data_IF_711705453121
#
_entry.id   IF_711705453121
#
_cell.length_a   1.000
_cell.length_b   1.000
_cell.length_c   1.000
_cell.angle_alpha   90.00
_cell.angle_beta   90.00
_cell.angle_gamma   90.00
#
_symmetry.space_group_name_H-M   'P 1'
#
loop_
_entity.id
_entity.type
_entity.pdbx_description
1 polymer ?
#
# COMPACT_ATOMS: atom_id res chain seq x y z
N UNK A 1 26.86 -53.66 -26.23
CA UNK A 1 28.01 -52.51 -25.46
C UNK A 1 26.96 -52.01 -25.17
N UNK A 2 26.75 -51.06 -23.50
CA UNK A 2 26.35 -49.69 -23.25
C UNK A 2 24.80 -49.45 -23.06
N UNK A 3 24.22 -50.17 -22.06
CA UNK A 3 22.91 -49.78 -21.14
C UNK A 3 23.27 -48.05 -20.23
N UNK A 4 22.44 -46.88 -20.32
CA UNK A 4 23.02 -46.36 -19.25
C UNK A 4 21.78 -45.12 -19.17
N UNK A 5 21.50 -45.99 -17.89
CA UNK A 5 20.26 -44.97 -17.05
C UNK A 5 20.71 -43.80 -16.29
N UNK A 6 20.21 -42.86 -16.56
CA UNK A 6 20.14 -41.72 -15.70
C UNK A 6 18.98 -41.80 -14.82
N UNK A 7 19.44 -41.81 -13.68
CA UNK A 7 18.11 -41.56 -12.14
C UNK A 7 18.86 -39.79 -11.90
N UNK A 8 17.84 -38.95 -11.30
CA UNK A 8 18.58 -37.92 -10.58
C UNK A 8 18.52 -37.80 -9.33
N UNK A 9 19.59 -36.96 -8.41
CA UNK A 9 20.52 -37.50 -7.49
C UNK A 9 19.24 -37.27 -6.33
N UNK A 10 19.24 -37.29 -5.12
CA UNK A 10 17.87 -37.19 -4.37
C UNK A 10 16.77 -37.67 -4.40
N UNK A 11 16.51 -38.78 -3.87
CA UNK A 11 15.91 -39.65 -3.02
C UNK A 11 16.22 -39.73 -1.85
N UNK A 12 16.12 -38.98 -0.82
CA UNK A 12 16.06 -39.29 0.72
C UNK A 12 14.88 -39.35 0.93
N UNK A 13 14.21 -39.57 1.49
CA UNK A 13 13.43 -39.92 2.33
C UNK A 13 13.17 -39.68 3.60
N UNK A 14 12.30 -38.44 3.89
CA UNK A 14 11.92 -37.53 4.85
C UNK A 14 11.09 -38.83 5.80
N UNK A 15 12.34 -38.87 6.81
CA UNK A 15 11.43 -39.34 8.14
C UNK A 15 11.59 -38.85 9.35
N UNK A 16 9.79 -38.53 9.68
CA UNK A 16 9.30 -37.63 10.96
C UNK A 16 10.47 -37.73 12.20
N UNK A 17 11.18 -36.75 12.03
CA UNK A 17 11.88 -37.13 13.45
C UNK A 17 12.63 -35.02 13.64
N UNK A 18 12.17 -34.11 13.21
CA UNK A 18 12.29 -33.08 13.51
C UNK A 18 11.80 -32.11 13.34
N UNK A 19 10.84 -32.62 14.59
CA UNK A 19 9.92 -31.48 15.24
C UNK A 19 9.45 -32.27 16.79
N UNK A 20 11.28 -31.84 17.32
CA UNK A 20 11.01 -32.57 18.93
C UNK A 20 12.33 -31.38 19.01
N UNK A 21 12.91 -30.79 18.72
CA UNK A 21 14.19 -29.86 19.58
C UNK A 21 14.16 -28.65 19.47
N UNK A 22 13.19 -27.33 19.63
CA UNK A 22 12.94 -25.95 19.70
C UNK A 22 11.72 -25.78 21.22
N UNK A 23 11.68 -26.62 21.85
CA UNK A 23 11.00 -25.54 23.24
C UNK A 23 11.97 -26.59 24.42
N UNK A 24 13.11 -26.23 25.17
CA UNK A 24 13.64 -26.56 26.22
C UNK A 24 14.77 -25.86 26.01
N UNK A 25 14.51 -24.50 26.57
CA UNK A 25 15.07 -23.42 26.92
C UNK A 25 14.11 -22.27 27.80
N UNK A 26 14.50 -21.79 29.32
CA UNK A 26 13.59 -21.11 30.16
C UNK A 26 12.33 -21.51 30.60
N UNK A 27 12.52 -22.36 31.83
CA UNK A 27 11.86 -22.34 32.84
C UNK A 27 12.75 -21.57 33.67
N UNK A 28 12.15 -20.55 34.72
CA UNK A 28 11.85 -20.32 36.04
C UNK A 28 11.62 -18.29 36.14
N UNK A 29 10.60 -18.07 36.17
CA UNK A 29 10.08 -17.05 36.98
C UNK A 29 8.95 -17.25 37.52
N UNK A 30 8.25 -17.39 38.46
CA UNK A 30 6.34 -17.27 38.81
C UNK A 30 6.79 -15.53 39.86
N UNK A 31 5.53 -15.59 39.45
CA UNK A 31 5.10 -14.62 40.15
C UNK A 31 3.49 -14.26 39.29
N UNK A 32 2.70 -15.55 40.31
CA UNK A 32 1.63 -15.00 40.95
C UNK A 32 0.27 -14.04 39.78
N UNK A 33 -0.80 -14.44 40.54
CA UNK A 33 -2.55 -13.63 40.14
C UNK A 33 -3.19 -13.82 38.46
N UNK A 34 -4.01 -14.29 38.28
CA UNK A 34 -5.59 -14.91 39.03
C UNK A 34 -6.51 -15.32 37.81
N UNK A 35 -6.91 -16.05 38.54
CA UNK A 35 -8.53 -16.11 37.88
C UNK A 35 -9.21 -16.93 36.77
N UNK A 36 -9.81 -18.03 36.97
CA UNK A 36 -11.05 -18.41 35.84
C UNK A 36 -11.42 -19.42 34.59
N UNK A 37 -10.67 -20.19 34.32
CA UNK A 37 -11.96 -20.98 33.14
C UNK A 37 -13.51 -20.56 33.58
N UNK A 38 -13.72 -20.85 31.98
CA UNK A 38 -15.18 -21.13 31.77
C UNK A 38 -15.06 -21.00 29.92
N UNK A 39 -15.60 -22.50 29.94
CA UNK A 39 -15.53 -23.62 28.69
C UNK A 39 -16.76 -22.10 27.74
N UNK A 40 -16.47 -22.80 26.43
CA UNK A 40 -17.44 -22.72 24.75
C UNK A 40 -18.47 -23.07 25.00
N UNK A 41 -19.50 -22.52 24.57
CA UNK A 41 -21.25 -22.85 24.24
C UNK A 41 -21.64 -22.46 23.62
N UNK A 42 -22.51 -22.64 22.72
CA UNK A 42 -22.78 -23.07 20.90
C UNK A 42 -23.55 -21.92 20.11
N UNK A 43 -22.97 -21.76 18.58
CA UNK A 43 -24.11 -21.01 17.56
C UNK A 43 -25.59 -21.53 17.78
N UNK A 44 -26.46 -20.45 17.39
CA UNK A 44 -27.81 -21.41 16.84
C UNK A 44 -27.51 -21.07 15.16
N UNK A 45 -28.88 -22.18 14.32
CA UNK A 45 -28.31 -22.26 13.33
C UNK A 45 -29.66 -21.22 12.35
N UNK A 46 -30.34 -21.47 11.47
CA UNK A 46 -30.88 -20.75 10.83
C UNK A 46 -32.75 -21.85 10.59
N UNK A 47 -33.54 -21.03 10.24
CA UNK A 47 -34.87 -21.19 9.62
C UNK A 47 -36.02 -21.66 9.78
N UNK A 48 -37.22 -22.02 9.56
CA UNK A 48 -38.07 -21.17 8.95
C UNK A 48 -39.48 -20.59 9.44
N UNK A 49 -40.06 -19.87 8.97
CA UNK A 49 -41.73 -19.52 8.72
C UNK A 49 -42.74 -18.42 8.44
N UNK A 50 -43.25 -18.36 7.26
CA UNK A 50 -43.93 -17.51 7.30
C UNK A 50 -45.50 -17.81 7.80
N UNK A 51 -46.17 -17.05 7.47
CA UNK A 51 -47.24 -16.13 6.62
C UNK A 51 -47.81 -15.12 6.99
N UNK A 52 -48.25 -14.21 5.82
CA UNK A 52 -49.35 -12.99 5.64
C UNK A 52 -49.89 -12.03 6.13
N UNK A 53 -49.77 -10.93 5.01
CA UNK A 53 -51.01 -9.94 4.90
C UNK A 53 -50.72 -8.94 5.70
N UNK A 54 -50.85 -7.56 5.53
CA UNK A 54 -52.02 -6.49 5.51
C UNK A 54 -51.59 -4.96 4.70
N UNK A 55 -52.35 -4.48 4.02
CA UNK A 55 -52.10 -3.49 3.29
C UNK A 55 -51.74 -2.00 4.21
N UNK A 56 -51.23 -1.37 3.56
CA UNK A 56 -51.18 0.53 4.21
C UNK A 56 -50.40 1.49 3.98
N UNK A 57 -51.13 2.31 2.74
CA UNK A 57 -50.00 3.45 2.42
C UNK A 57 -50.28 4.43 3.66
N UNK A 58 -48.48 4.74 3.48
CA UNK A 58 -48.41 6.27 4.80
C UNK A 58 -46.86 6.65 4.09
N UNK A 59 -46.80 8.08 3.57
CA UNK A 59 -45.72 9.40 3.60
C UNK A 59 -45.51 9.79 5.11
N UNK A 60 -44.65 9.70 5.96
CA UNK A 60 -44.01 11.17 6.17
C UNK A 60 -42.33 11.17 6.73
N UNK A 61 -41.74 12.26 6.23
CA UNK A 61 -40.66 12.77 6.89
C UNK A 61 -40.25 12.59 7.92
N UNK A 62 -38.39 12.24 8.22
CA UNK A 62 -37.96 12.69 9.65
C UNK A 62 -36.63 13.56 9.33
N UNK A 63 -36.76 14.93 9.81
CA UNK A 63 -35.70 15.60 9.72
C UNK A 63 -36.19 16.65 10.74
N UNK A 64 -35.11 16.15 11.81
CA UNK A 64 -35.08 17.15 13.04
C UNK A 64 -33.46 18.08 13.19
N UNK A 65 -33.76 19.27 12.52
CA UNK A 65 -32.97 20.22 14.43
C UNK A 65 -31.85 19.28 14.22
N UNK A 66 -30.57 20.00 15.20
CA UNK A 66 -29.70 21.23 15.24
C UNK A 66 -28.62 21.28 15.64
N UNK A 67 -27.93 22.34 15.33
CA UNK A 67 -26.73 22.62 16.77
C UNK A 67 -25.29 22.14 16.73
N UNK A 68 -24.53 22.81 15.91
CA UNK A 68 -23.35 23.67 15.90
C UNK A 68 -23.26 23.92 17.83
N UNK A 69 -22.43 23.25 17.80
CA UNK A 69 -21.57 23.64 19.39
C UNK A 69 -19.89 24.36 19.14
N UNK A 70 -19.51 25.92 19.70
CA UNK A 70 -17.76 26.34 19.43
C UNK A 70 -17.64 26.89 20.58
N UNK A 71 -16.01 26.08 20.93
CA UNK A 71 -15.49 26.63 21.27
C UNK A 71 -14.40 25.84 22.14
N UNK A 72 -13.27 25.90 21.89
CA UNK A 72 -11.94 26.66 22.27
C UNK A 72 -11.50 25.78 23.43
N UNK A 73 -10.19 25.22 23.14
CA UNK A 73 -9.45 25.94 24.24
C UNK A 73 -8.07 24.97 24.45
N UNK A 74 -6.80 25.53 24.13
CA UNK A 74 -5.39 25.80 24.59
C UNK A 74 -4.63 23.88 25.01
N UNK A 75 -3.66 23.84 23.94
CA UNK A 75 -2.00 23.41 24.08
C UNK A 75 -1.42 23.13 25.23
N UNK A 76 -1.15 21.93 25.10
CA UNK A 76 -0.10 21.42 26.02
C UNK A 76 1.59 20.74 25.16
N UNK A 77 2.19 21.51 26.00
CA UNK A 77 3.49 21.63 25.65
C UNK A 77 4.29 20.18 26.58
N UNK A 78 5.31 19.43 26.28
CA UNK A 78 6.47 18.81 26.64
C UNK A 78 7.01 19.25 27.72
N UNK A 79 7.34 18.90 28.88
CA UNK A 79 8.39 19.40 30.05
C UNK A 79 9.75 19.38 29.47
N UNK A 80 10.55 20.17 29.81
CA UNK A 80 11.34 20.38 29.92
C UNK A 80 11.88 20.21 31.47
N UNK A 81 13.09 19.03 32.01
CA UNK A 81 13.70 18.82 33.15
C UNK A 81 15.01 19.59 32.91
N UNK A 82 15.16 20.90 33.99
CA UNK A 82 16.30 21.13 33.63
C UNK A 82 17.31 20.65 34.67
N UNK A 83 18.80 21.09 33.82
CA UNK A 83 20.03 21.02 34.54
C UNK A 83 20.38 21.48 36.21
N UNK A 84 20.96 21.33 36.92
CA UNK A 84 21.00 22.23 38.44
C UNK A 84 22.36 21.50 38.55
N UNK A 85 23.24 22.81 38.38
CA UNK A 85 24.24 22.42 39.52
C UNK A 85 25.76 22.55 39.09
N UNK A 86 26.72 23.17 38.68
CA UNK A 86 27.77 23.71 39.07
C UNK A 86 27.95 25.39 39.51
N UNK A 87 28.41 25.52 40.62
CA UNK A 87 28.67 26.46 41.60
C UNK A 87 29.84 27.07 42.04
N UNK A 88 30.48 27.23 40.91
CA UNK A 88 32.23 27.76 41.34
C UNK A 88 32.27 28.16 43.03
N UNK A 89 33.56 27.51 43.76
CA UNK A 89 34.12 28.12 45.06
C UNK A 89 34.72 29.17 44.37
N UNK A 90 35.13 30.27 44.93
CA UNK A 90 36.07 31.08 45.27
C UNK A 90 37.16 30.75 46.65
N UNK A 91 38.06 30.25 46.53
CA UNK A 91 38.46 30.25 47.96
C UNK A 91 39.88 31.92 47.67
N UNK A 92 39.15 33.36 48.66
CA UNK A 92 39.91 34.08 48.88
C UNK A 92 41.15 33.93 49.83
N UNK A 93 42.33 34.48 49.60
CA UNK A 93 43.69 34.87 50.25
C UNK A 93 43.16 36.01 51.11
N UNK A 94 43.46 35.65 52.44
CA UNK A 94 43.64 36.89 53.74
C UNK A 94 44.90 37.14 53.94
N UNK A 95 45.39 38.29 53.95
CA UNK A 95 46.40 38.69 54.23
C UNK A 95 46.23 38.93 55.68
N UNK A 96 47.36 38.62 56.75
CA UNK A 96 47.58 39.30 58.02
C UNK A 96 49.07 39.79 58.43
N UNK A 97 48.93 40.98 58.62
CA UNK A 97 50.09 41.72 58.55
C UNK A 97 50.57 41.85 59.89
N UNK A 98 52.20 42.18 59.49
CA UNK A 98 53.45 42.21 60.66
C UNK A 98 53.56 43.77 61.78
N UNK A 99 53.87 43.27 62.88
CA UNK A 99 53.94 44.28 63.50
C UNK A 99 55.44 44.11 64.19
N UNK A 100 56.30 44.66 64.21
CA UNK A 100 57.57 44.79 64.64
C UNK A 100 57.99 45.55 65.76
N UNK A 101 58.43 44.28 67.15
CA UNK A 101 59.72 45.17 68.35
C UNK A 101 60.02 44.59 69.07
N UNK A 102 61.37 44.81 68.87
CA UNK A 102 63.12 44.33 69.73
C UNK A 102 62.63 43.48 70.94
N UNK A 103 63.67 42.65 71.36
CA UNK A 103 64.20 42.05 72.65
C UNK A 103 65.75 41.91 72.12
N UNK A 104 66.70 42.17 73.23
CA UNK A 104 67.86 41.65 72.92
C UNK A 104 68.52 40.78 73.96
N UNK A 105 69.42 39.94 72.93
CA UNK A 105 70.63 39.05 73.51
C UNK A 105 70.18 37.93 74.37
N UNK A 106 71.08 37.02 74.54
CA UNK A 106 72.71 36.70 73.68
C UNK A 106 72.65 34.92 73.05
N UNK A 107 73.45 34.97 72.36
CA UNK A 107 73.64 33.44 71.80
C UNK A 107 74.51 32.35 73.47
N UNK A 108 74.19 31.27 73.79
CA UNK A 108 74.91 30.35 73.82
C UNK A 108 74.69 29.02 72.74
N UNK A 109 76.58 28.51 72.42
CA UNK A 109 77.06 27.85 71.45
C UNK A 109 75.84 27.06 70.46
N UNK A 110 76.36 27.71 69.48
CA UNK A 110 76.66 26.69 68.18
C UNK A 110 77.20 25.09 68.37
N UNK A 111 76.20 23.92 69.00
CA UNK A 111 76.50 22.59 68.52
C UNK A 111 75.45 21.73 67.96
N UNK A 112 74.27 21.69 68.91
CA UNK A 112 73.34 21.00 69.19
C UNK A 112 72.43 21.21 68.26
N UNK A 113 71.48 22.25 67.93
CA UNK A 113 70.49 23.07 67.47
C UNK A 113 70.25 22.60 65.98
N UNK A 114 71.42 22.36 65.16
CA UNK A 114 71.44 21.95 63.70
C UNK A 114 71.03 20.56 63.10
N UNK A 115 71.37 19.39 64.47
CA UNK A 115 71.24 18.33 64.19
C UNK A 115 69.66 18.27 63.94
N UNK A 116 68.98 18.56 65.14
CA UNK A 116 67.27 18.14 65.46
C UNK A 116 66.67 19.34 64.44
N UNK A 117 66.79 20.00 64.00
CA UNK A 117 66.37 21.35 62.47
C UNK A 117 66.57 20.44 61.22
N UNK A 118 67.60 20.33 61.13
CA UNK A 118 67.85 19.44 60.00
C UNK A 118 67.02 18.08 59.98
N UNK A 119 67.17 17.29 60.90
CA UNK A 119 66.32 15.87 60.91
C UNK A 119 64.74 16.41 60.58
N UNK A 120 64.01 17.33 61.02
CA UNK A 120 62.71 17.57 60.90
C UNK A 120 62.69 18.41 59.20
N UNK A 121 63.60 18.63 58.88
CA UNK A 121 63.87 19.50 57.41
C UNK A 121 64.10 18.03 56.45
N UNK A 122 64.64 17.05 56.82
CA UNK A 122 64.60 15.71 56.77
C UNK A 122 63.63 14.77 56.46
N UNK A 123 62.71 14.49 57.15
CA UNK A 123 61.98 14.20 57.44
C UNK A 123 60.27 15.12 56.73
N UNK A 124 60.13 16.36 56.56
CA UNK A 124 59.79 17.05 55.98
C UNK A 124 59.63 17.01 54.15
N UNK A 125 60.90 17.09 54.20
CA UNK A 125 61.37 16.53 52.84
C UNK A 125 60.74 15.47 52.12
N UNK A 126 61.19 13.85 52.95
CA UNK A 126 60.31 12.84 52.76
C UNK A 126 58.87 12.59 52.50
N UNK A 127 58.11 14.03 53.52
CA UNK A 127 56.53 13.91 53.39
C UNK A 127 56.05 14.56 51.84
N UNK A 128 57.28 15.35 51.59
CA UNK A 128 57.12 16.01 50.33
C UNK A 128 57.50 15.11 49.27
N UNK A 129 58.25 14.66 49.00
CA UNK A 129 58.33 13.61 47.88
C UNK A 129 57.24 12.62 47.67
N UNK A 130 57.50 11.61 49.12
CA UNK A 130 55.63 11.13 49.11
C UNK A 130 54.79 11.30 48.36
N UNK A 131 54.04 12.58 48.99
CA UNK A 131 52.85 13.71 48.39
C UNK A 131 53.29 13.55 46.80
N UNK A 132 54.04 13.99 46.54
CA UNK A 132 54.56 14.32 44.77
C UNK A 132 54.35 12.84 44.25
N UNK A 133 55.10 11.63 44.83
CA UNK A 133 54.76 10.45 44.14
C UNK A 133 53.52 9.41 44.12
N UNK A 134 52.60 10.27 45.43
CA UNK A 134 51.06 9.90 45.60
C UNK A 134 50.93 10.61 44.48
N UNK A 135 50.52 12.08 44.14
CA UNK A 135 50.31 12.98 42.98
C UNK A 135 50.46 12.58 41.54
N UNK A 136 51.31 12.02 41.39
CA UNK A 136 52.21 11.56 39.77
C UNK A 136 51.24 10.73 39.56
N UNK A 137 51.73 9.29 40.57
CA UNK A 137 51.09 8.24 40.40
C UNK A 137 49.39 8.46 40.18
N UNK A 138 48.37 9.47 41.09
CA UNK A 138 47.09 9.57 40.66
C UNK A 138 46.77 10.00 38.97
N UNK A 139 47.83 11.21 38.92
CA UNK A 139 47.39 11.14 37.16
C UNK A 139 48.10 10.25 36.36
N UNK A 140 49.00 9.50 36.67
CA UNK A 140 49.25 8.42 35.83
C UNK A 140 47.64 7.68 35.48
N UNK A 141 47.34 6.76 36.73
CA UNK A 141 45.93 6.74 37.08
C UNK A 141 44.98 6.95 36.22
N UNK A 142 44.99 8.44 35.90
CA UNK A 142 43.65 8.96 35.58
C UNK A 142 44.12 9.74 34.03
N UNK A 143 45.23 9.38 33.78
CA UNK A 143 45.79 9.11 31.99
C UNK A 143 45.44 7.87 31.63
N UNK A 144 45.69 6.63 32.22
CA UNK A 144 45.74 5.19 31.94
C UNK A 144 43.70 4.63 31.84
N UNK A 145 42.98 5.46 33.14
CA UNK A 145 41.44 5.38 32.66
C UNK A 145 40.66 6.25 32.06
N UNK A 146 41.31 7.25 32.05
CA UNK A 146 41.04 8.25 30.36
C UNK A 146 41.27 7.15 29.22
N UNK A 147 42.43 6.85 28.96
CA UNK A 147 42.85 6.21 27.61
C UNK A 147 41.85 4.66 27.55
N UNK A 148 41.50 3.89 28.29
CA UNK A 148 40.75 2.61 28.51
C UNK A 148 39.57 3.74 28.03
N UNK A 149 38.48 4.19 28.92
CA UNK A 149 37.07 4.57 28.93
C UNK A 149 37.36 5.32 26.89
N UNK A 150 38.26 5.83 26.44
CA UNK A 150 38.22 6.57 24.77
C UNK A 150 38.33 5.34 24.21
N UNK A 151 39.17 4.12 24.44
CA UNK A 151 39.04 2.43 23.57
C UNK A 151 38.08 2.07 23.89
N UNK A 152 37.44 2.13 25.06
CA UNK A 152 35.79 1.82 24.76
C UNK A 152 34.97 2.01 24.73
N UNK A 153 35.11 3.46 24.24
CA UNK A 153 34.19 4.41 23.46
C UNK A 153 33.94 4.21 21.85
N UNK A 154 35.30 4.25 21.30
CA UNK A 154 35.55 4.00 20.13
C UNK A 154 35.44 2.72 19.94
N UNK A 155 35.52 1.39 20.54
CA UNK A 155 35.19 0.12 20.69
C UNK A 155 33.38 -0.10 20.23
N UNK A 156 33.09 0.82 20.99
CA UNK A 156 31.30 0.98 21.07
C UNK A 156 31.00 1.10 20.08
N UNK A 157 31.34 2.14 19.30
CA UNK A 157 31.08 3.27 18.04
C UNK A 157 31.40 2.02 16.88
N UNK A 158 32.53 1.47 16.90
CA UNK A 158 32.88 0.65 15.82
C UNK A 158 31.98 -0.77 15.73
N UNK A 159 31.76 -1.04 16.76
CA UNK A 159 30.49 -2.23 17.21
C UNK A 159 29.10 -1.87 16.40
N UNK A 160 28.54 -1.00 16.76
CA UNK A 160 27.60 -0.12 16.18
C UNK A 160 27.49 0.29 14.57
N UNK A 161 28.39 0.65 14.10
CA UNK A 161 28.44 0.51 12.64
C UNK A 161 28.55 -0.39 12.00
N UNK A 162 29.51 -1.58 12.87
CA UNK A 162 29.58 -2.63 11.77
C UNK A 162 28.35 -3.24 11.82
N UNK A 163 27.20 -3.21 13.01
CA UNK A 163 25.92 -3.56 13.19
C UNK A 163 25.00 -3.12 12.16
N UNK A 164 24.98 -1.65 12.21
CA UNK A 164 24.25 -0.92 10.98
C UNK A 164 24.32 -1.66 9.33
N UNK A 165 26.16 -1.32 9.23
CA UNK A 165 26.50 -2.10 8.08
C UNK A 165 26.19 -3.86 7.83
N UNK A 166 25.79 -4.60 8.48
CA UNK A 166 25.61 -5.88 8.56
C UNK A 166 23.39 -5.67 8.70
N UNK A 167 23.04 -4.99 8.95
CA UNK A 167 21.51 -4.61 9.14
C UNK A 167 21.40 -4.12 7.70
N UNK A 168 21.91 -3.12 7.01
CA UNK A 168 22.09 -2.83 5.85
C UNK A 168 21.89 -3.49 4.44
N UNK A 169 23.10 -4.48 4.44
CA UNK A 169 23.21 -5.68 3.89
C UNK A 169 22.12 -6.77 3.72
N UNK A 170 21.85 -6.98 4.77
CA UNK A 170 20.46 -7.90 5.47
C UNK A 170 19.33 -7.63 4.47
N UNK A 171 18.39 -5.84 4.73
CA UNK A 171 17.91 -5.41 4.27
C UNK A 171 17.89 -5.68 2.49
N UNK A 172 19.26 -5.33 1.66
CA UNK A 172 19.28 -5.46 0.82
C UNK A 172 19.22 -7.03 -0.07
N UNK A 173 19.60 -7.95 1.13
CA UNK A 173 19.46 -8.91 0.67
C UNK A 173 18.17 -9.63 0.95
N UNK A 174 17.38 -9.25 1.34
CA UNK A 174 15.85 -9.42 1.84
C UNK A 174 15.22 -8.83 0.86
N UNK A 175 15.38 -7.59 0.15
CA UNK A 175 14.92 -6.54 -1.21
C UNK A 175 15.34 -7.91 -2.40
N UNK A 176 16.46 -7.66 -2.74
CA UNK A 176 16.74 -8.62 -3.78
C UNK A 176 15.91 -9.83 -3.41
N UNK A 177 15.94 -10.72 -2.45
CA UNK A 177 15.15 -12.11 -2.21
C UNK A 177 13.28 -11.75 -2.25
N UNK A 178 12.84 -10.87 -2.28
CA UNK A 178 11.64 -10.50 -2.64
C UNK A 178 11.47 -10.22 -3.63
N UNK A 179 12.60 -9.48 -4.43
CA UNK A 179 12.42 -9.40 -6.00
C UNK A 179 12.62 -10.62 -7.14
N UNK A 180 13.33 -11.55 -6.52
CA UNK A 180 13.44 -12.84 -6.97
C UNK A 180 12.19 -13.62 -6.78
N UNK A 181 11.31 -13.58 -5.64
CA UNK A 181 10.40 -14.08 -5.26
C UNK A 181 8.97 -13.36 -6.01
N UNK A 182 8.94 -12.17 -6.18
CA UNK A 182 8.61 -11.85 -7.33
C UNK A 182 8.22 -11.71 -8.85
N UNK A 183 9.65 -12.32 -8.56
CA UNK A 183 9.70 -12.36 -10.54
C UNK A 183 9.49 -13.93 -10.69
N UNK A 184 9.77 -15.05 -9.74
CA UNK A 184 9.62 -16.70 -9.73
C UNK A 184 8.30 -16.81 -9.55
N UNK A 185 7.24 -15.97 -8.61
CA UNK A 185 6.22 -16.12 -8.61
C UNK A 185 4.89 -16.16 -9.40
N UNK A 186 4.28 -16.74 -10.14
CA UNK A 186 3.53 -16.51 -11.43
C UNK A 186 2.52 -14.91 -11.34
N UNK A 187 2.74 -14.22 -12.13
CA UNK A 187 1.90 -12.84 -12.33
C UNK A 187 0.29 -12.93 -12.13
N UNK A 188 -0.12 -13.73 -11.42
CA UNK A 188 -1.49 -14.30 -11.76
C UNK A 188 -2.35 -13.10 -11.04
N UNK A 189 -1.59 -12.98 -9.54
CA UNK A 189 -2.17 -12.17 -9.07
C UNK A 189 -2.12 -10.51 -9.68
N UNK A 190 -1.25 -9.94 -9.99
CA UNK A 190 -1.39 -9.14 -10.67
C UNK A 190 -2.74 -8.83 -12.19
N UNK A 191 -2.52 -10.07 -13.20
CA UNK A 191 -3.61 -9.97 -13.87
C UNK A 191 -4.84 -9.66 -13.40
N UNK A 192 -5.25 -10.86 -12.18
CA UNK A 192 -6.43 -11.01 -11.88
C UNK A 192 -6.84 -9.67 -11.13
N UNK A 193 -5.91 -9.13 -10.41
CA UNK A 193 -6.09 -7.79 -9.75
C UNK A 193 -6.68 -6.51 -11.10
N UNK A 194 -6.01 -6.43 -12.36
CA UNK A 194 -6.42 -5.61 -12.75
C UNK A 194 -7.73 -5.98 -13.66
N UNK A 195 -7.83 -7.10 -14.35
CA UNK A 195 -9.45 -7.92 -14.19
C UNK A 195 -10.46 -7.63 -13.83
N UNK A 196 -10.37 -7.33 -12.22
CA UNK A 196 -11.36 -6.70 -11.55
C UNK A 196 -11.44 -5.40 -11.37
N UNK A 197 -10.16 -4.86 -11.07
CA UNK A 197 -10.19 -3.25 -11.31
C UNK A 197 -10.89 -2.65 -12.93
N UNK A 198 -10.64 -3.60 -14.13
CA UNK A 198 -11.13 -3.29 -15.20
C UNK A 198 -12.67 -3.07 -15.11
N UNK A 199 -13.36 -4.42 -14.75
CA UNK A 199 -14.73 -4.37 -14.21
C UNK A 199 -15.24 -3.52 -13.10
N UNK A 200 -14.48 -3.41 -12.61
CA UNK A 200 -14.99 -2.22 -11.24
C UNK A 200 -15.46 -0.92 -11.82
N UNK A 201 -14.06 -0.70 -12.82
CA UNK A 201 -13.64 1.42 -13.27
C UNK A 201 -14.89 1.24 -14.59
N UNK A 202 -15.29 0.13 -15.20
CA UNK A 202 -16.08 0.03 -16.55
C UNK A 202 -17.66 -0.15 -16.06
N UNK A 203 -18.17 -0.93 -14.94
CA UNK A 203 -19.18 -1.16 -14.51
C UNK A 203 -20.51 -0.22 -14.82
N UNK A 204 -20.65 1.07 -15.03
CA UNK A 204 -21.73 1.46 -15.97
C UNK A 204 -21.13 2.06 -16.85
N UNK A 205 -20.44 1.95 -17.90
CA UNK A 205 -19.82 2.35 -18.88
C UNK A 205 -18.54 3.12 -18.71
N UNK A 206 -18.43 4.46 -19.85
CA UNK A 206 -17.74 5.36 -20.03
C UNK A 206 -17.85 7.13 -18.85
N UNK A 207 -17.15 6.83 -17.84
CA UNK A 207 -17.63 8.29 -16.78
C UNK A 207 -17.00 9.14 -17.50
N UNK A 208 -17.91 10.27 -17.73
CA UNK A 208 -17.63 11.54 -18.24
C UNK A 208 -16.98 12.08 -17.01
N UNK A 209 -15.96 13.38 -17.49
CA UNK A 209 -15.57 14.28 -15.93
C UNK A 209 -16.32 14.86 -16.02
N UNK A 210 -16.76 15.21 -14.60
CA UNK A 210 -17.74 16.42 -14.25
C UNK A 210 -17.27 17.57 -14.89
N UNK A 211 -18.07 18.11 -15.57
CA UNK A 211 -17.86 19.38 -16.20
C UNK A 211 -17.72 20.32 -15.26
N UNK A 212 -16.43 21.23 -14.70
CA UNK A 212 -16.86 22.13 -13.92
C UNK A 212 -17.86 23.34 -14.06
N UNK A 213 -18.52 23.28 -13.09
CA UNK A 213 -19.66 24.38 -12.97
C UNK A 213 -19.51 25.81 -13.33
N UNK A 214 -19.29 26.02 -14.86
CA UNK A 214 -18.66 27.56 -14.89
C UNK A 214 -18.47 27.89 -16.20
N UNK A 215 -18.98 26.99 -17.61
CA UNK A 215 -18.96 27.84 -18.70
C UNK A 215 -20.18 27.53 -19.77
N UNK A 216 -20.84 28.16 -20.23
CA UNK A 216 -21.96 28.44 -21.22
C UNK A 216 -21.63 27.72 -22.50
N UNK A 217 -22.77 26.99 -22.73
CA UNK A 217 -22.94 26.07 -24.20
C UNK A 217 -22.60 27.01 -25.13
N UNK A 218 -21.52 26.69 -26.29
CA UNK A 218 -21.03 26.55 -27.73
C UNK A 218 -19.39 26.20 -27.81
N UNK A 219 -19.40 25.38 -28.41
CA UNK A 219 -18.19 24.17 -28.81
C UNK A 219 -17.77 23.19 -28.00
N UNK A 220 -19.42 22.43 -28.19
CA UNK A 220 -19.18 20.94 -27.16
C UNK A 220 -19.05 20.11 -28.65
N UNK A 221 -17.76 20.03 -29.33
CA UNK A 221 -17.48 18.79 -30.31
C UNK A 221 -16.06 18.28 -30.38
N UNK A 222 -16.00 17.43 -30.71
CA UNK A 222 -14.38 16.79 -30.88
C UNK A 222 -13.38 16.93 -30.43
N UNK A 223 -13.06 16.90 -28.81
CA UNK A 223 -12.07 16.16 -28.13
C UNK A 223 -12.33 15.64 -26.87
N UNK A 224 -12.33 14.80 -26.67
CA UNK A 224 -12.24 14.31 -25.51
C UNK A 224 -11.09 14.55 -24.19
N UNK A 225 -12.00 15.47 -23.18
CA UNK A 225 -11.64 16.31 -22.40
C UNK A 225 -10.23 15.44 -21.91
N UNK A 226 -8.91 15.83 -22.31
CA UNK A 226 -7.69 15.55 -21.78
C UNK A 226 -7.00 15.69 -20.40
N UNK A 227 -8.27 15.77 -19.77
CA UNK A 227 -8.45 15.85 -18.17
C UNK A 227 -8.35 14.42 -17.81
N UNK A 228 -7.06 14.73 -16.98
CA UNK A 228 -7.22 12.95 -16.26
C UNK A 228 -8.31 12.23 -15.82
N UNK A 229 -9.02 10.99 -16.64
CA UNK A 229 -9.77 10.44 -16.54
C UNK A 229 -9.30 9.10 -15.84
N UNK A 230 -9.81 8.70 -14.52
CA UNK A 230 -9.84 7.30 -13.78
C UNK A 230 -9.34 6.38 -14.69
N UNK A 231 -10.59 6.11 -15.37
CA UNK A 231 -10.29 5.11 -16.54
C UNK A 231 -9.13 5.16 -17.47
N UNK A 232 -8.81 6.01 -18.13
CA UNK A 232 -7.87 6.23 -18.93
C UNK A 232 -6.38 6.01 -18.27
N UNK A 233 -6.12 6.85 -17.08
CA UNK A 233 -5.32 6.60 -16.52
C UNK A 233 -4.48 5.40 -15.73
N UNK A 234 -6.05 4.45 -15.45
CA UNK A 234 -5.93 2.96 -15.19
C UNK A 234 -5.12 2.09 -16.58
N UNK A 235 -5.98 2.30 -17.81
CA UNK A 235 -5.54 1.69 -18.75
C UNK A 235 -4.16 2.32 -19.43
N UNK A 236 -3.82 3.24 -19.32
CA UNK A 236 -2.61 3.42 -19.51
C UNK A 236 -1.45 2.99 -18.55
N UNK A 237 -2.23 3.00 -17.63
CA UNK A 237 -1.11 1.77 -16.19
C UNK A 237 -0.59 0.73 -16.36
N UNK A 238 -1.90 0.18 -16.99
CA UNK A 238 -2.06 -1.46 -16.69
C UNK A 238 -2.05 -1.53 -18.31
N UNK A 239 -2.02 -1.37 -19.38
CA UNK A 239 -2.10 -2.32 -20.93
C UNK A 239 -0.92 -1.10 -21.37
N UNK A 240 -1.00 -2.45 -22.73
CA UNK A 240 0.24 -2.06 -23.56
C UNK A 240 0.01 -0.92 -24.37
N UNK A 241 0.75 0.17 -24.77
CA UNK A 241 0.37 1.10 -25.54
C UNK A 241 -0.29 0.69 -26.86
N UNK A 242 -0.21 -0.45 -27.27
CA UNK A 242 -0.28 -1.37 -28.35
C UNK A 242 -1.71 -2.18 -28.21
N UNK A 243 -2.51 -2.42 -27.15
CA UNK A 243 -2.73 -3.41 -26.68
C UNK A 243 -3.88 -3.45 -27.75
N UNK A 244 -4.28 -5.00 -27.88
CA UNK A 244 -5.59 -5.11 -29.01
C UNK A 244 -6.61 -5.81 -28.57
N UNK A 245 -7.52 -5.24 -29.07
CA UNK A 245 -9.21 -6.26 -29.03
C UNK A 245 -9.53 -6.19 -29.93
N UNK A 246 -9.49 -7.69 -30.82
CA UNK A 246 -9.40 -7.46 -32.15
C UNK A 246 -8.80 -6.96 -32.90
N UNK A 247 -9.98 -6.04 -33.80
CA UNK A 247 -9.80 -5.19 -34.62
C UNK A 247 -8.95 -3.74 -34.33
N UNK A 248 -9.18 -3.48 -32.76
CA UNK A 248 -9.16 -1.91 -32.29
C UNK A 248 -7.78 -2.20 -31.36
N UNK A 249 -7.07 -0.97 -31.71
CA UNK A 249 -5.98 -1.14 -31.38
C UNK A 249 -5.32 0.06 -30.81
N UNK A 250 -4.74 0.38 -29.19
CA UNK A 250 -4.15 1.33 -28.17
C UNK A 250 -4.96 1.53 -27.34
N UNK A 251 -4.82 2.05 -25.99
CA UNK A 251 -5.48 2.47 -25.04
C UNK A 251 -6.76 3.73 -25.57
N UNK A 252 -6.52 4.81 -26.05
CA UNK A 252 -7.63 5.36 -26.84
C UNK A 252 -8.61 4.98 -27.42
N UNK A 253 -8.42 4.06 -28.54
CA UNK A 253 -9.31 3.36 -28.89
C UNK A 253 -10.25 2.89 -28.29
N UNK A 254 -9.58 2.34 -27.46
CA UNK A 254 -10.42 1.27 -26.00
C UNK A 254 -11.42 2.26 -25.50
N UNK A 255 -10.80 3.47 -24.97
CA UNK A 255 -11.44 4.24 -24.19
C UNK A 255 -12.78 4.89 -24.84
N UNK A 256 -12.44 5.24 -26.36
CA UNK A 256 -13.48 5.90 -27.05
C UNK A 256 -14.61 4.78 -27.46
N UNK A 257 -14.08 3.84 -27.56
CA UNK A 257 -15.01 2.60 -27.91
C UNK A 257 -16.08 2.03 -26.47
N UNK A 258 -15.14 2.50 -25.58
CA UNK A 258 -16.45 2.67 -24.39
C UNK A 258 -17.23 3.81 -24.08
N UNK A 259 -16.65 5.23 -24.46
CA UNK A 259 -17.40 6.20 -24.77
C UNK A 259 -18.52 5.87 -25.50
N UNK A 260 -18.46 5.63 -26.89
CA UNK A 260 -19.04 5.56 -27.75
C UNK A 260 -20.40 4.68 -27.78
N UNK A 261 -20.20 3.53 -26.87
CA UNK A 261 -20.75 2.21 -26.29
C UNK A 261 -22.14 3.35 -25.40
N UNK A 262 -21.33 4.20 -24.29
CA UNK A 262 -21.67 4.57 -23.02
C UNK A 262 -22.93 5.40 -23.71
N UNK A 263 -22.41 6.44 -24.49
CA UNK A 263 -23.23 7.27 -25.33
C UNK A 263 -24.53 7.06 -25.91
N UNK A 264 -24.46 5.72 -26.86
CA UNK A 264 -25.89 4.96 -27.20
C UNK A 264 -26.74 4.82 -26.59
N UNK A 265 -26.04 3.31 -25.56
CA UNK A 265 -26.74 2.97 -24.66
C UNK A 265 -27.37 3.43 -23.86
N UNK A 266 -28.53 3.43 -22.94
CA UNK A 266 -28.67 3.61 -21.59
C UNK A 266 -28.66 2.64 -20.67
N UNK A 267 -28.26 2.67 -19.57
CA UNK A 267 -28.58 2.08 -18.39
C UNK A 267 -27.38 0.89 -18.41
N UNK A 268 -26.16 0.91 -18.46
CA UNK A 268 -25.10 0.29 -18.94
C UNK A 268 -24.96 -0.43 -17.65
N UNK A 269 -24.91 -1.65 -17.66
CA UNK A 269 -24.58 -2.55 -16.54
C UNK A 269 -23.31 -3.61 -16.64
N UNK A 270 -21.87 -3.42 -16.36
CA UNK A 270 -21.36 -4.44 -16.44
C UNK A 270 -20.67 -5.81 -15.17
N UNK A 271 -21.44 -6.77 -15.37
CA UNK A 271 -20.89 -7.69 -14.20
C UNK A 271 -20.03 -8.72 -14.72
N UNK A 272 -19.32 -8.77 -13.78
CA UNK A 272 -18.42 -9.72 -13.64
C UNK A 272 -18.74 -11.39 -12.42
N UNK A 273 -19.03 -12.13 -13.17
CA UNK A 273 -19.72 -13.14 -12.35
C UNK A 273 -18.28 -14.29 -12.34
N UNK A 274 -17.18 -14.21 -13.07
CA UNK A 274 -16.27 -15.39 -12.62
C UNK A 274 -15.22 -15.19 -13.28
N UNK A 275 -13.58 -15.21 -12.41
CA UNK A 275 -12.13 -14.90 -13.41
C UNK A 275 -11.93 -16.55 -13.56
N UNK A 276 -11.32 -16.68 -14.72
CA UNK A 276 -10.98 -18.07 -14.48
C UNK A 276 -9.10 -18.05 -15.35
N UNK A 277 -8.53 -18.97 -14.69
CA UNK A 277 -7.17 -19.13 -15.49
C UNK A 277 -7.34 -19.57 -16.60
N UNK A 278 -6.71 -19.42 -17.47
CA UNK A 278 -6.88 -19.60 -19.08
C UNK A 278 -5.24 -19.71 -19.65
N UNK A 279 -4.30 -20.31 -19.41
CA UNK A 279 -2.89 -20.94 -19.63
C UNK A 279 -1.75 -20.21 -18.75
N UNK A 280 -1.03 -19.89 -19.08
CA UNK A 280 0.04 -19.38 -18.23
C UNK A 280 0.33 -18.06 -17.84
N UNK A 281 -0.52 -17.17 -18.85
CA UNK A 281 0.03 -15.71 -18.48
C UNK A 281 -1.68 -15.05 -19.58
N UNK A 282 -2.86 -15.77 -18.87
CA UNK A 282 -4.01 -15.11 -19.63
C UNK A 282 -5.22 -15.77 -18.47
N UNK A 283 -5.89 -15.08 -18.29
CA UNK A 283 -7.32 -14.84 -17.81
C UNK A 283 -8.43 -14.73 -18.87
N UNK A 284 -9.34 -15.49 -18.56
CA UNK A 284 -10.78 -15.10 -18.91
C UNK A 284 -12.02 -15.11 -17.93
N UNK A 285 -12.24 -13.73 -18.08
CA UNK A 285 -13.72 -13.31 -17.09
C UNK A 285 -14.75 -13.82 -18.45
N UNK A 286 -15.83 -14.15 -17.54
CA UNK A 286 -17.25 -14.48 -17.67
C UNK A 286 -17.75 -12.81 -17.54
N UNK A 287 -18.82 -12.53 -18.15
CA UNK A 287 -19.52 -11.11 -17.63
C UNK A 287 -20.81 -11.28 -18.49
N UNK A 288 -21.65 -10.80 -17.44
CA UNK A 288 -23.27 -10.45 -18.06
C UNK A 288 -23.29 -8.53 -17.99
N UNK A 289 -23.60 -8.24 -19.12
CA UNK A 289 -23.47 -6.68 -19.28
C UNK A 289 -25.62 -6.77 -20.18
N UNK A 290 -25.74 -5.67 -19.11
CA UNK A 290 -27.15 -5.50 -19.36
C UNK A 290 -27.29 -3.89 -19.91
N UNK A 291 -28.25 -3.77 -20.37
CA UNK A 291 -28.63 -2.42 -21.12
C UNK A 291 -29.89 -2.18 -22.05
N UNK A 292 -30.07 -0.83 -22.39
CA UNK A 292 -31.70 -0.25 -22.49
C UNK A 292 -31.45 0.21 -24.08
N UNK A 293 -32.02 -0.29 -24.71
CA UNK A 293 -32.12 -0.08 -26.40
C UNK A 293 -32.74 1.38 -26.12
N UNK A 294 -32.71 2.45 -26.53
CA UNK A 294 -33.55 3.47 -26.88
C UNK A 294 -33.06 4.04 -28.21
N UNK A 295 -34.43 5.12 -28.84
CA UNK A 295 -34.37 6.10 -29.89
C UNK A 295 -33.37 6.06 -30.14
N UNK A 296 -32.36 6.96 -29.69
CA UNK A 296 -30.57 7.26 -29.72
C UNK A 296 -29.68 6.06 -30.18
N UNK A 297 -30.00 4.77 -29.42
CA UNK A 297 -29.64 4.05 -29.98
C UNK A 297 -29.81 3.18 -31.11
N UNK A 298 -30.82 3.27 -31.21
CA UNK A 298 -31.57 2.92 -33.15
C UNK A 298 -31.17 4.03 -33.91
N UNK A 299 -31.03 5.36 -33.88
CA UNK A 299 -30.40 6.25 -34.42
C UNK A 299 -28.93 6.14 -34.73
N UNK A 300 -28.02 5.79 -33.88
CA UNK A 300 -26.98 5.66 -33.51
C UNK A 300 -26.11 4.24 -34.21
N UNK A 301 -26.53 2.94 -33.69
CA UNK A 301 -26.28 1.56 -33.54
C UNK A 301 -26.92 1.13 -34.82
N UNK A 302 -28.53 1.34 -35.39
CA UNK A 302 -29.17 0.80 -36.24
C UNK A 302 -29.83 1.76 -37.34
N UNK A 303 -29.23 2.60 -37.67
CA UNK A 303 -29.56 3.75 -38.70
C UNK A 303 -30.26 3.37 -39.39
N UNK A 304 -30.35 2.05 -39.78
CA UNK A 304 -31.04 2.08 -41.12
C UNK A 304 -32.75 1.63 -40.43
N UNK A 305 -32.60 1.03 -39.28
CA UNK A 305 -34.02 0.75 -38.81
C UNK A 305 -34.84 2.49 -38.75
N UNK A 306 -34.40 3.55 -38.62
CA UNK A 306 -34.99 4.72 -38.38
C UNK A 306 -35.17 5.74 -39.27
N UNK A 307 -34.85 5.13 -40.74
CA UNK A 307 -35.20 5.84 -41.77
C UNK A 307 -35.95 5.50 -43.04
N UNK A 308 -36.70 6.36 -43.71
CA UNK A 308 -38.04 5.63 -44.41
C UNK A 308 -37.28 5.70 -46.16
N UNK A 309 -38.45 5.22 -46.84
CA UNK A 309 -37.66 5.75 -48.54
C UNK A 309 -37.13 6.78 -48.64
N UNK A 310 -37.28 8.05 -47.73
CA UNK A 310 -37.40 9.08 -48.55
C UNK A 310 -35.88 9.98 -47.78
N UNK A 311 -35.49 9.23 -46.85
CA UNK A 311 -34.37 9.89 -46.17
C UNK A 311 -34.84 10.46 -44.92
N UNK A 312 -36.38 10.63 -44.53
CA UNK A 312 -36.94 10.85 -43.19
C UNK A 312 -36.99 10.10 -42.17
N UNK A 313 -36.74 10.75 -40.77
CA UNK A 313 -36.89 10.06 -39.47
C UNK A 313 -38.51 9.10 -39.45
N UNK A 314 -38.20 7.89 -39.72
CA UNK A 314 -39.26 7.48 -38.90
C UNK A 314 -38.88 5.58 -38.79
N UNK A 315 -39.65 5.44 -38.03
CA UNK A 315 -39.15 3.90 -36.98
C UNK A 315 -39.58 2.89 -38.09
N UNK A 316 -38.75 1.94 -38.26
CA UNK A 316 -39.42 0.57 -38.38
C UNK A 316 -40.16 -0.01 -37.75
N UNK A 317 -41.21 -0.80 -37.81
CA UNK A 317 -41.84 -2.29 -37.13
C UNK A 317 -40.39 -2.89 -36.44
N UNK A 318 -39.38 -2.94 -36.81
CA UNK A 318 -38.68 -3.86 -36.25
C UNK A 318 -37.96 -2.55 -35.09
N UNK A 319 -37.63 -1.70 -35.31
CA UNK A 319 -37.29 -0.28 -34.50
C UNK A 319 -38.14 -0.06 -33.36
N UNK A 320 -39.72 -0.35 -33.59
CA UNK A 320 -40.27 0.30 -32.36
C UNK A 320 -40.35 -1.38 -31.65
N UNK A 321 -40.42 -2.74 -31.83
CA UNK A 321 -40.03 -3.28 -31.36
C UNK A 321 -38.85 -3.78 -30.31
N UNK A 322 -37.59 -3.04 -30.65
CA UNK A 322 -36.53 -2.65 -29.89
C UNK A 322 -36.74 -1.87 -28.85
N UNK A 323 -36.97 -0.94 -28.95
CA UNK A 323 -37.25 0.66 -28.55
C UNK A 323 -37.60 0.36 -27.22
N UNK A 324 -36.90 0.97 -25.77
CA UNK A 324 -37.22 0.87 -24.66
C UNK A 324 -37.30 -0.36 -24.18
N UNK A 325 -36.45 -1.69 -24.50
CA UNK A 325 -36.33 -3.12 -24.07
C UNK A 325 -35.01 -2.95 -23.47
N UNK A 326 -34.83 -3.70 -22.47
CA UNK A 326 -33.50 -3.88 -21.32
C UNK A 326 -33.20 -5.28 -21.73
N UNK A 327 -31.76 -5.60 -22.12
CA UNK A 327 -31.39 -6.83 -22.89
C UNK A 327 -30.46 -7.28 -22.00
N UNK A 328 -30.14 -8.32 -22.01
CA UNK A 328 -28.70 -9.17 -21.06
C UNK A 328 -27.97 -9.93 -21.66
N UNK A 329 -26.81 -9.62 -21.86
CA UNK A 329 -25.62 -10.56 -22.68
C UNK A 329 -25.02 -10.76 -21.99
N UNK A 330 -24.54 -12.26 -22.28
CA UNK A 330 -23.58 -13.19 -21.89
C UNK A 330 -22.09 -12.87 -22.67
N UNK A 331 -21.23 -12.64 -21.85
CA UNK A 331 -20.05 -12.01 -22.36
C UNK A 331 -18.84 -12.66 -21.86
N UNK A 332 -17.55 -12.92 -22.92
CA UNK A 332 -16.08 -13.31 -22.22
C UNK A 332 -15.19 -11.88 -22.25
N UNK A 333 -14.39 -11.69 -21.40
CA UNK A 333 -13.29 -11.12 -21.67
C UNK A 333 -11.73 -11.50 -20.90
N UNK A 334 -11.05 -11.33 -22.19
CA UNK A 334 -9.71 -12.51 -22.33
C UNK A 334 -8.41 -11.29 -22.04
N UNK A 335 -7.98 -11.22 -21.09
CA UNK A 335 -6.72 -10.61 -20.75
C UNK A 335 -5.47 -11.50 -20.96
N UNK A 336 -4.55 -10.68 -21.82
CA UNK A 336 -3.44 -12.00 -22.33
C UNK A 336 -2.39 -10.55 -22.14
N UNK A 337 -1.26 -11.36 -21.15
CA UNK A 337 -0.40 -10.70 -19.83
C UNK A 337 0.57 -10.62 -20.98
N UNK A 338 1.64 -9.97 -20.43
CA UNK A 338 2.94 -9.70 -21.00
C UNK A 338 4.15 -9.43 -19.19
N UNK A 339 4.83 -10.75 -19.09
CA UNK A 339 5.20 -11.06 -18.09
C UNK A 339 6.33 -9.96 -17.72
N UNK A 340 7.52 -9.90 -19.17
CA UNK A 340 8.29 -8.90 -19.24
C UNK A 340 8.47 -7.05 -19.17
N UNK A 341 7.22 -6.75 -20.21
CA UNK A 341 6.41 -5.26 -19.20
C UNK A 341 5.55 -4.84 -18.06
N UNK A 342 5.24 -6.05 -17.83
CA UNK A 342 3.90 -5.93 -16.52
C UNK A 342 2.90 -5.28 -17.07
N UNK A 343 2.66 -5.87 -17.95
CA UNK A 343 1.27 -4.82 -19.30
C UNK A 343 0.87 -6.00 -19.83
N UNK A 344 -0.75 -5.37 -19.84
CA UNK A 344 -1.67 -6.19 -20.34
C UNK A 344 -1.38 -5.94 -21.75
N UNK A 345 -1.52 -6.96 -22.97
CA UNK A 345 -1.32 -6.53 -24.39
C UNK A 345 -2.04 -7.03 -25.43
N UNK A 346 -3.39 -8.05 -25.11
CA UNK A 346 -4.42 -8.34 -25.50
C UNK A 346 -5.57 -8.24 -24.31
N UNK A 347 -7.03 -7.56 -24.96
CA UNK A 347 -7.83 -7.54 -23.81
C UNK A 347 -9.14 -8.38 -25.37
N UNK A 348 -9.29 -9.31 -25.32
CA UNK A 348 -10.76 -9.62 -26.34
C UNK A 348 -11.79 -9.96 -25.67
N UNK A 349 -12.65 -8.74 -26.02
CA UNK A 349 -14.15 -8.78 -25.69
C UNK A 349 -14.98 -9.41 -26.78
N UNK A 350 -16.13 -10.27 -25.91
CA UNK A 350 -16.87 -10.44 -26.87
C UNK A 350 -18.54 -11.06 -26.10
N UNK A 351 -19.49 -10.83 -26.29
CA UNK A 351 -20.24 -10.32 -26.03
C UNK A 351 -21.68 -11.12 -26.88
N UNK A 352 -22.53 -11.95 -26.08
CA UNK A 352 -23.58 -12.94 -26.98
C UNK A 352 -24.78 -11.71 -27.09
N UNK A 353 -24.70 -11.50 -28.04
CA UNK A 353 -25.96 -9.64 -28.80
C UNK A 353 -27.04 -10.78 -29.39
N UNK A 354 -26.75 -11.93 -30.23
CA UNK A 354 -27.32 -13.15 -30.56
C UNK A 354 -28.80 -13.46 -29.91
N UNK A 355 -28.52 -13.81 -29.00
CA UNK A 355 -29.62 -14.44 -27.66
C UNK A 355 -30.50 -13.40 -27.63
N UNK A 356 -30.06 -12.07 -26.77
CA UNK A 356 -31.65 -11.34 -26.29
C UNK A 356 -32.22 -10.93 -27.83
N UNK A 357 -31.62 -10.82 -28.69
CA UNK A 357 -32.26 -10.16 -29.80
C UNK A 357 -32.98 -11.11 -30.47
N UNK A 358 -32.76 -12.40 -30.73
CA UNK A 358 -33.31 -13.50 -31.11
C UNK A 358 -34.55 -13.25 -30.03
N UNK A 359 -34.45 -13.17 -28.76
CA UNK A 359 -35.94 -13.68 -27.59
C UNK A 359 -36.56 -12.18 -27.80
N UNK A 360 -36.13 -11.25 -28.31
CA UNK A 360 -36.73 -10.05 -28.72
C UNK A 360 -37.73 -10.00 -29.63
N UNK A 361 -37.16 -10.67 -31.06
CA UNK A 361 -37.53 -10.00 -32.09
C UNK A 361 -38.29 -11.57 -32.72
N UNK A 362 -37.94 -12.53 -31.86
CA UNK A 362 -39.04 -14.13 -32.75
C UNK A 362 -38.16 -14.91 -33.79
N UNK A 363 -37.60 -14.28 -34.26
CA UNK A 363 -37.20 -14.71 -35.36
C UNK A 363 -35.60 -14.63 -35.98
N UNK A 364 -35.00 -15.43 -36.53
CA UNK A 364 -33.41 -15.33 -37.04
C UNK A 364 -33.31 -14.15 -38.20
N UNK A 365 -34.86 -14.41 -38.83
CA UNK A 365 -34.54 -13.93 -40.16
C UNK A 365 -34.86 -12.06 -39.73
N UNK A 366 -35.50 -11.42 -38.74
CA UNK A 366 -35.63 -10.37 -37.97
C UNK A 366 -34.49 -9.82 -37.55
N UNK A 367 -33.44 -10.50 -36.66
CA UNK A 367 -32.29 -10.35 -36.49
C UNK A 367 -31.43 -9.93 -37.47
N UNK A 368 -31.03 -11.26 -38.61
CA UNK A 368 -30.51 -10.97 -39.82
C UNK A 368 -30.38 -9.49 -40.41
N UNK A 369 -31.94 -9.30 -40.60
CA UNK A 369 -32.54 -8.03 -40.73
C UNK A 369 -31.82 -6.23 -40.19
N UNK A 370 -32.10 -6.70 -38.73
CA UNK A 370 -31.73 -5.81 -37.60
C UNK A 370 -30.13 -5.48 -37.61
N UNK A 371 -28.94 -6.51 -37.86
CA UNK A 371 -27.52 -6.36 -37.60
C UNK A 371 -27.27 -6.28 -39.35
N UNK A 372 -27.73 -6.33 -40.51
CA UNK A 372 -27.44 -6.38 -41.68
C UNK A 372 -26.86 -4.85 -42.34
N UNK A 373 -26.78 -3.72 -41.67
CA UNK A 373 -26.25 -2.17 -41.94
C UNK A 373 -26.06 -1.91 -40.61
N UNK A 374 -26.00 -2.71 -39.15
CA UNK A 374 -25.90 -1.87 -38.13
C UNK A 374 -24.52 -1.52 -37.51
N UNK A 375 -24.01 -1.03 -36.81
CA UNK A 375 -22.88 -0.18 -36.35
C UNK A 375 -22.27 -0.85 -35.69
N UNK A 376 -23.03 -1.88 -35.15
CA UNK A 376 -22.66 -3.21 -33.54
C UNK A 376 -22.41 -4.34 -34.57
N UNK A 377 -21.98 -5.79 -34.01
CA UNK A 377 -21.50 -6.69 -34.32
C UNK A 377 -22.39 -7.61 -33.54
N UNK A 378 -22.73 -8.76 -33.82
CA UNK A 378 -23.32 -10.02 -32.96
C UNK A 378 -22.49 -9.98 -31.84
N UNK A 379 -21.04 -9.84 -31.63
CA UNK A 379 -20.03 -9.84 -30.43
C UNK A 379 -20.01 -8.74 -29.94
N UNK A 380 -21.22 -8.04 -29.93
CA UNK A 380 -21.18 -6.78 -29.23
C UNK A 380 -20.15 -5.79 -29.56
N UNK A 381 -19.15 -5.81 -30.43
CA UNK A 381 -18.20 -4.85 -30.82
C UNK A 381 -18.58 -3.64 -31.87
N UNK A 382 -18.39 -2.45 -31.44
CA UNK A 382 -19.08 -0.80 -32.52
C UNK A 382 -18.15 -1.03 -33.61
N UNK A 383 -18.71 -0.79 -34.85
CA UNK A 383 -18.46 -0.86 -36.00
C UNK A 383 -17.42 0.18 -36.51
#
# INVERSE_FOLDING_TARGET
>A
MTTSSLYPPIAQSLRDEVIGKVIQRCQSHRTSSGVRHLNPGPRPRLTPSGPEDTDGIGQNAKSCHDSSYVSLMTEGKPQQMSKMSRKRLHSSTTSVGADVSNGTAPLPSKKNRTQHLLSDHDKCRDLIIELVSKRDLRREKCRVNQARYRKRQDKFLADLELGNQQTRAEIQKLENQRQRILFATPTNETVWNIATEYFRLFRHGFTAPAPYSGLTSNEAEAVIPRQSHKQLEFLQAAMSIDVADGTLRGVDALLENWRLFSLYHKGIHLELERIEKDGACSVVATTKTSLTITENTIRNVYPHLSVNEFGDFELSPLACRLINQRIEMNGTVRFSWDRSSGRVVTLESKADMLTPMLRLLGSLEDVAHAFNDARITLEGKMR
#
